data_IF_565764655843
#
_entry.id   IF_565764655843
#
_cell.length_a   1.000
_cell.length_b   1.000
_cell.length_c   1.000
_cell.angle_alpha   90.00
_cell.angle_beta   90.00
_cell.angle_gamma   90.00
#
_symmetry.space_group_name_H-M   'P 1'
#
loop_
_entity.id
_entity.type
_entity.pdbx_description
1 polymer ?
#
# COMPACT_ATOMS: atom_id res chain seq x y z
N UNK A 1 10.30 -6.72 17.50
CA UNK A 1 9.14 -5.42 17.14
C UNK A 1 9.27 -5.82 15.86
N UNK A 2 8.82 -6.52 14.55
CA UNK A 2 9.06 -6.20 13.18
C UNK A 2 7.96 -6.08 12.53
N UNK A 3 7.70 -5.39 11.40
CA UNK A 3 6.60 -5.27 10.41
C UNK A 3 7.19 -5.53 8.67
N UNK A 4 6.84 -6.13 8.31
CA UNK A 4 7.61 -6.52 6.83
C UNK A 4 6.31 -5.32 5.93
N UNK A 5 7.12 -4.42 5.15
CA UNK A 5 5.94 -4.13 4.50
C UNK A 5 6.21 -3.91 3.00
N UNK A 6 5.51 -4.71 2.26
CA UNK A 6 5.51 -4.81 0.91
C UNK A 6 4.85 -4.50 -0.34
N UNK A 7 5.22 -4.26 -1.42
CA UNK A 7 3.81 -3.88 -2.17
C UNK A 7 4.00 -4.92 -3.80
N UNK A 8 2.99 -5.28 -4.24
CA UNK A 8 2.47 -6.13 -5.05
C UNK A 8 1.42 -5.17 -6.75
N UNK A 9 1.82 -5.40 -8.17
CA UNK A 9 0.82 -5.02 -8.47
C UNK A 9 1.43 -3.75 -9.39
N UNK A 10 2.61 -2.81 -8.60
CA UNK A 10 3.09 -1.60 -9.44
C UNK A 10 3.95 -1.92 -10.93
N UNK A 11 3.70 -2.78 -11.11
CA UNK A 11 5.15 -3.69 -12.38
C UNK A 11 4.15 -3.45 -13.54
N UNK A 12 2.53 -4.58 -13.33
CA UNK A 12 2.00 -4.72 -14.23
C UNK A 12 0.52 -4.14 -13.90
N UNK A 13 0.41 -2.48 -14.58
CA UNK A 13 -0.97 -1.55 -14.11
C UNK A 13 -2.09 -2.24 -15.22
N UNK A 14 -2.76 -3.63 -14.60
CA UNK A 14 -3.59 -4.16 -15.17
C UNK A 14 -5.13 -4.11 -14.40
N UNK A 15 -4.74 -4.04 -13.03
CA UNK A 15 -5.77 -3.69 -11.93
C UNK A 15 -5.21 -2.91 -10.83
N UNK A 16 -5.50 -2.72 -9.65
CA UNK A 16 -5.05 -2.25 -8.57
C UNK A 16 -3.70 -3.34 -7.47
N UNK A 17 -3.26 -2.12 -7.16
CA UNK A 17 -2.10 -2.55 -6.39
C UNK A 17 -2.06 -2.94 -5.12
N UNK A 18 -1.32 -3.66 -4.57
CA UNK A 18 -1.78 -3.73 -3.33
C UNK A 18 -0.53 -3.77 -2.18
N UNK A 19 -0.72 -3.02 -0.88
CA UNK A 19 0.36 -3.04 -0.01
C UNK A 19 0.12 -4.02 1.09
N UNK A 20 0.78 -4.67 1.15
CA UNK A 20 0.54 -6.06 1.99
C UNK A 20 1.55 -5.22 3.46
N UNK A 21 0.91 -5.71 5.02
CA UNK A 21 1.66 -5.30 5.98
C UNK A 21 1.79 -6.37 7.07
N UNK A 22 2.81 -7.25 6.73
CA UNK A 22 2.84 -8.38 8.01
C UNK A 22 3.69 -7.94 9.71
N UNK A 23 3.12 -8.41 10.76
CA UNK A 23 3.14 -8.46 11.69
C UNK A 23 4.42 -9.95 12.24
N UNK A 24 6.03 -9.66 12.30
CA UNK A 24 5.92 -11.23 12.48
C UNK A 24 5.98 -12.05 13.21
N UNK A 25 5.67 -11.21 14.68
CA UNK A 25 5.51 -12.33 15.77
C UNK A 25 4.31 -12.40 16.09
N UNK A 26 3.26 -12.34 15.40
CA UNK A 26 1.67 -12.03 15.79
C UNK A 26 1.21 -13.04 14.63
N UNK A 27 1.75 -12.79 13.07
CA UNK A 27 1.44 -13.61 12.15
C UNK A 27 0.13 -12.40 11.38
N UNK A 28 -0.04 -11.05 12.05
CA UNK A 28 -1.39 -10.44 11.36
C UNK A 28 -0.90 -9.44 10.13
N UNK A 29 -1.83 -9.65 9.52
CA UNK A 29 -1.38 -9.21 7.91
C UNK A 29 -2.90 -8.24 7.15
N UNK A 30 -2.25 -7.21 7.48
CA UNK A 30 -3.36 -6.38 6.52
C UNK A 30 -3.03 -5.92 5.09
N UNK A 31 -3.84 -6.13 4.24
CA UNK A 31 -3.44 -5.74 2.88
C UNK A 31 -4.80 -4.52 2.41
N UNK A 32 -3.77 -3.60 2.26
CA UNK A 32 -4.49 -2.59 1.31
C UNK A 32 -4.96 -2.46 -0.30
N UNK A 33 -5.69 -2.17 -0.79
CA UNK A 33 -5.34 -1.93 -2.31
C UNK A 33 -5.09 -0.35 -2.45
N UNK A 34 -4.54 -0.26 -3.46
CA UNK A 34 -4.05 1.02 -4.08
C UNK A 34 -4.79 1.16 -5.49
N UNK A 35 -5.67 1.71 -5.62
CA UNK A 35 -6.39 2.21 -7.18
C UNK A 35 -5.52 2.25 -8.32
N UNK A 36 -5.34 1.49 -9.48
CA UNK A 36 -5.24 1.72 -10.79
C UNK A 36 -5.42 2.95 -11.05
N UNK A 37 -6.81 3.63 -11.26
CA UNK A 37 -6.89 5.32 -11.55
C UNK A 37 -5.90 5.96 -11.37
N UNK A 38 -5.39 5.80 -10.18
CA UNK A 38 -3.96 6.54 -9.55
C UNK A 38 -3.09 6.81 -10.71
N UNK A 39 -2.66 5.87 -11.21
CA UNK A 39 -1.44 5.48 -12.26
C UNK A 39 -2.19 5.68 -13.88
N UNK A 40 -2.84 6.50 -13.64
CA UNK A 40 -3.38 7.36 -15.03
C UNK A 40 -3.56 8.72 -15.21
N UNK A 41 -3.39 9.15 -16.48
CA UNK A 41 -3.76 10.36 -16.21
C UNK A 41 -2.92 11.78 -15.45
N UNK A 42 -3.61 12.24 -15.39
CA UNK A 42 -2.67 13.59 -13.99
C UNK A 42 -2.69 13.26 -12.67
N UNK A 43 -3.02 12.21 -12.15
CA UNK A 43 -2.59 11.30 -11.08
C UNK A 43 -1.48 11.03 -11.02
N UNK A 44 -1.57 10.35 -12.28
CA UNK A 44 0.53 10.20 -12.42
C UNK A 44 1.45 10.66 -12.53
N UNK A 45 0.74 11.91 -13.17
CA UNK A 45 1.81 13.66 -13.19
C UNK A 45 1.87 14.03 -12.24
N UNK A 46 1.13 14.32 -11.35
CA UNK A 46 0.57 14.95 -10.02
C UNK A 46 1.46 13.97 -8.97
N UNK A 47 1.78 12.12 -8.83
CA UNK A 47 2.53 11.47 -8.24
C UNK A 47 1.52 11.24 -7.11
N UNK A 48 0.61 11.03 -7.02
CA UNK A 48 -0.53 10.78 -6.41
C UNK A 48 -0.43 9.26 -5.78
N UNK A 49 0.00 8.03 -6.73
CA UNK A 49 -0.16 7.35 -5.95
C UNK A 49 1.06 7.07 -4.83
N UNK A 50 1.94 7.45 -5.32
CA UNK A 50 3.40 7.58 -3.95
C UNK A 50 2.36 7.98 -2.37
N UNK A 51 1.55 9.48 -2.81
CA UNK A 51 1.48 9.80 -1.64
C UNK A 51 0.04 8.93 -0.69
N UNK A 52 -0.28 8.37 -1.86
CA UNK A 52 -1.60 7.44 -1.40
C UNK A 52 -0.98 6.16 -0.68
N UNK A 53 -0.17 5.90 -1.34
CA UNK A 53 0.67 4.27 -0.34
C UNK A 53 1.27 4.83 0.79
N UNK A 54 1.58 6.31 0.76
CA UNK A 54 2.12 6.49 2.41
C UNK A 54 1.26 7.01 3.44
N UNK A 55 -0.29 7.01 2.92
CA UNK A 55 -1.41 6.92 3.50
C UNK A 55 -1.71 5.98 3.97
N UNK A 56 -1.80 4.72 3.03
CA UNK A 56 -2.56 3.40 2.66
C UNK A 56 -1.29 2.69 4.05
N UNK A 57 0.13 3.22 4.46
CA UNK A 57 0.64 2.82 5.03
C UNK A 57 0.81 3.27 6.73
N UNK A 58 0.45 4.41 6.30
CA UNK A 58 0.33 4.93 7.88
C UNK A 58 -1.42 4.50 8.50
N UNK A 59 -2.23 4.15 8.11
CA UNK A 59 -3.39 3.69 8.15
C UNK A 59 -3.26 2.09 8.71
N UNK A 60 -2.04 1.52 7.81
CA UNK A 60 -1.97 0.02 8.26
C UNK A 60 -1.33 0.17 9.62
N UNK A 61 -0.27 0.48 10.07
CA UNK A 61 0.48 0.74 11.18
C UNK A 61 -0.34 0.92 12.43
N UNK A 62 -1.19 2.38 12.03
CA UNK A 62 -2.57 2.48 13.23
C UNK A 62 -3.24 1.89 13.66
N UNK A 63 -3.55 0.13 12.59
CA UNK A 63 -4.96 -0.65 12.65
C UNK A 63 -3.67 -1.70 13.56
N UNK A 64 -2.44 -1.71 13.33
CA UNK A 64 -1.43 -2.77 14.35
C UNK A 64 -1.21 -1.84 15.62
N UNK A 65 -2.03 -1.07 16.12
CA UNK A 65 -1.74 -0.14 17.41
C UNK A 65 -0.10 0.57 16.84
N UNK A 66 0.45 1.02 15.79
CA UNK A 66 1.59 1.78 15.97
C UNK A 66 1.18 3.42 15.86
#
# INVERSE_FOLDING_TARGET
MTIEIDDSGTGDIIGDAFIGLLRKETGELIIKALSVELFKGESWKNKEPYKETVNLVKEGLKKLNF
#
